data_IF_390533556148
#
_entry.id   IF_390533556148
#
_cell.length_a   1.000
_cell.length_b   1.000
_cell.length_c   1.000
_cell.angle_alpha   90.00
_cell.angle_beta   90.00
_cell.angle_gamma   90.00
#
_symmetry.space_group_name_H-M   'P 1'
#
loop_
_entity.id
_entity.type
_entity.pdbx_description
1 polymer ?
#
# COMPACT_ATOMS: atom_id res chain seq x y z
N UNK A 1 -12.70 16.67 -10.53
CA UNK A 1 -14.07 17.40 -10.96
C UNK A 1 -13.78 18.65 -10.16
N UNK A 2 -12.72 19.16 -8.89
CA UNK A 2 -13.39 19.88 -8.16
C UNK A 2 -12.63 21.22 -8.62
N UNK A 3 -11.36 20.73 -9.41
CA UNK A 3 -10.68 21.58 -10.17
C UNK A 3 -10.53 22.12 -11.96
N UNK A 4 -11.59 21.45 -12.45
CA UNK A 4 -12.53 21.73 -13.21
C UNK A 4 -13.61 22.35 -13.19
N UNK A 5 -13.73 22.49 -12.66
CA UNK A 5 -15.01 23.93 -12.27
C UNK A 5 -14.32 25.02 -11.64
N UNK A 6 -14.09 26.63 -11.61
CA UNK A 6 -13.79 27.62 -11.27
C UNK A 6 -14.43 28.04 -9.88
N UNK A 7 -15.53 27.58 -9.50
CA UNK A 7 -16.18 27.54 -8.31
C UNK A 7 -16.02 26.26 -7.48
N UNK A 8 -15.34 24.92 -7.91
CA UNK A 8 -15.65 23.63 -7.28
C UNK A 8 -15.17 23.60 -5.66
N UNK A 9 -14.07 24.46 -5.45
CA UNK A 9 -13.36 24.60 -4.12
C UNK A 9 -14.77 25.36 -3.22
N UNK A 10 -14.71 26.40 -3.70
CA UNK A 10 -16.30 26.98 -3.17
C UNK A 10 -17.23 26.60 -2.29
N UNK A 11 -17.50 25.73 -3.79
CA UNK A 11 -18.95 24.61 -3.65
C UNK A 11 -18.53 23.71 -2.64
N UNK A 12 -17.90 23.03 -2.68
CA UNK A 12 -17.41 21.94 -1.29
C UNK A 12 -17.24 22.69 0.09
N UNK A 13 -16.67 24.22 0.07
CA UNK A 13 -16.55 24.69 1.52
C UNK A 13 -17.89 24.68 1.36
N UNK A 14 -18.93 25.29 0.75
CA UNK A 14 -20.44 26.04 1.74
C UNK A 14 -21.15 24.64 1.89
N UNK A 15 -20.69 23.29 1.10
CA UNK A 15 -21.89 22.24 1.51
C UNK A 15 -21.16 21.88 2.72
N UNK A 16 -19.32 21.25 3.20
CA UNK A 16 -18.76 20.63 4.05
C UNK A 16 -18.87 21.81 5.47
N UNK A 17 -18.55 22.99 5.34
CA UNK A 17 -18.30 23.67 6.38
C UNK A 17 -19.70 24.38 6.96
N UNK A 18 -20.26 25.21 5.88
CA UNK A 18 -21.63 26.30 5.64
C UNK A 18 -22.80 25.41 6.03
N UNK A 19 -22.87 24.34 5.75
CA UNK A 19 -24.21 23.46 5.97
C UNK A 19 -23.88 22.21 6.95
N UNK A 20 -22.68 21.04 6.62
CA UNK A 20 -22.64 20.44 7.59
C UNK A 20 -22.05 20.80 8.57
N UNK A 21 -21.33 22.20 8.98
CA UNK A 21 -20.89 22.35 10.27
C UNK A 21 -20.11 21.85 10.33
N UNK A 22 -18.65 20.98 9.68
CA UNK A 22 -17.63 20.63 9.54
C UNK A 22 -16.66 21.08 10.59
N UNK A 23 -16.15 21.02 10.83
CA UNK A 23 -14.62 21.40 12.16
C UNK A 23 -13.69 21.14 10.80
N UNK A 24 -12.75 22.65 10.87
CA UNK A 24 -11.43 22.83 10.35
C UNK A 24 -10.20 22.66 10.99
N UNK A 25 -10.41 21.17 11.77
CA UNK A 25 -9.44 20.91 12.91
C UNK A 25 -8.38 20.23 12.06
N UNK A 26 -8.55 19.78 11.34
CA UNK A 26 -7.88 18.74 10.51
C UNK A 26 -6.33 19.03 9.58
N UNK A 27 -5.25 19.06 9.77
CA UNK A 27 -4.07 19.06 9.23
C UNK A 27 -2.99 18.39 8.82
N UNK A 28 -2.66 17.54 7.62
CA UNK A 28 -1.53 16.46 7.18
C UNK A 28 -0.51 16.27 7.97
N UNK A 29 0.35 17.63 8.87
CA UNK A 29 1.00 17.46 9.74
C UNK A 29 0.63 16.92 11.37
N UNK A 30 -0.48 17.15 11.41
CA UNK A 30 -1.22 16.73 12.80
C UNK A 30 -1.49 15.28 12.47
N UNK A 31 -2.10 14.50 11.44
CA UNK A 31 -2.23 13.68 10.90
C UNK A 31 -1.12 12.60 11.27
N UNK A 32 0.29 13.25 10.72
CA UNK A 32 1.23 12.19 10.80
C UNK A 32 2.13 12.25 11.91
N UNK A 33 1.81 13.82 12.77
CA UNK A 33 2.51 13.62 14.24
C UNK A 33 1.75 12.61 15.16
N UNK A 34 -0.03 12.58 14.62
CA UNK A 34 -0.84 11.92 15.55
C UNK A 34 -0.61 9.75 15.38
N UNK A 35 -0.32 10.09 13.83
CA UNK A 35 0.02 8.35 13.36
C UNK A 35 0.91 8.13 13.63
N UNK A 36 2.35 8.68 13.51
CA UNK A 36 3.56 7.93 14.08
C UNK A 36 3.39 7.84 15.68
N UNK A 37 3.17 8.37 16.71
CA UNK A 37 2.84 8.23 18.08
C UNK A 37 2.15 6.98 18.04
N UNK A 38 0.83 6.88 17.79
CA UNK A 38 -0.22 5.80 17.50
C UNK A 38 0.97 4.58 17.58
N UNK A 39 1.57 4.62 16.31
CA UNK A 39 2.31 3.69 15.76
C UNK A 39 3.35 3.12 16.32
N UNK A 40 4.39 3.66 16.96
CA UNK A 40 5.59 3.78 17.83
C UNK A 40 4.79 3.08 19.47
N UNK A 41 3.47 3.40 20.07
CA UNK A 41 3.01 3.20 20.82
C UNK A 41 2.29 2.04 20.69
N UNK A 42 2.01 1.17 19.62
CA UNK A 42 1.14 -0.22 19.59
C UNK A 42 2.83 -0.83 18.76
N UNK A 43 3.60 -0.69 18.49
CA UNK A 43 4.83 -1.69 17.86
C UNK A 43 5.54 -1.77 18.93
N UNK A 44 6.03 -0.83 19.88
CA UNK A 44 7.14 -0.66 20.10
C UNK A 44 8.35 -0.89 19.50
N UNK A 45 8.98 -2.21 20.19
CA UNK A 45 10.42 -2.29 19.71
C UNK A 45 10.17 -3.87 18.27
N UNK A 46 8.94 -4.30 17.95
CA UNK A 46 8.47 -5.26 17.21
C UNK A 46 9.29 -4.69 15.94
N UNK A 47 9.83 -6.07 15.31
CA UNK A 47 9.86 -5.81 14.05
C UNK A 47 8.44 -5.84 12.81
N UNK A 48 8.28 -4.90 12.24
CA UNK A 48 7.37 -4.90 11.00
C UNK A 48 8.04 -4.83 9.14
N UNK A 49 7.16 -5.55 8.62
CA UNK A 49 7.29 -6.07 7.14
C UNK A 49 6.55 -5.16 6.59
N UNK A 50 6.83 -4.49 5.04
CA UNK A 50 5.47 -4.01 4.35
C UNK A 50 5.93 -4.00 3.22
N UNK A 51 4.90 -4.81 2.41
CA UNK A 51 4.93 -4.77 0.80
C UNK A 51 5.08 -3.46 0.22
N UNK A 52 5.88 -3.00 -0.63
CA UNK A 52 6.01 -2.21 -1.56
C UNK A 52 5.04 -2.14 -2.17
N UNK A 53 4.55 -1.45 -3.05
CA UNK A 53 3.98 -1.59 -4.55
C UNK A 53 4.55 -0.40 -5.89
N UNK A 54 5.40 0.55 -4.87
CA UNK A 54 6.21 1.62 -5.95
C UNK A 54 5.21 2.75 -5.91
N UNK A 55 3.80 2.62 -5.40
CA UNK A 55 2.90 3.56 -4.80
C UNK A 55 2.74 3.92 -4.24
N UNK A 56 2.01 5.48 -4.43
CA UNK A 56 1.88 6.46 -3.19
C UNK A 56 1.38 5.69 -1.66
N UNK A 57 0.74 5.15 -1.99
CA UNK A 57 -0.25 4.53 -0.30
C UNK A 57 0.81 3.86 0.07
N UNK A 58 1.10 3.24 -0.66
CA UNK A 58 2.55 2.16 0.26
C UNK A 58 3.68 2.78 0.32
N UNK A 59 3.83 3.53 -0.24
CA UNK A 59 5.08 4.92 0.20
C UNK A 59 5.04 5.70 1.24
N UNK A 60 3.67 6.32 1.41
CA UNK A 60 3.36 6.53 2.82
C UNK A 60 3.28 5.96 4.12
N UNK A 61 3.16 4.67 3.77
CA UNK A 61 2.84 3.96 4.56
C UNK A 61 4.12 3.41 5.19
N UNK A 62 4.91 3.36 4.42
CA UNK A 62 6.77 3.07 4.91
C UNK A 62 7.04 4.33 5.35
N UNK A 63 7.17 5.23 5.03
CA UNK A 63 7.55 6.71 5.64
C UNK A 63 7.01 6.63 7.06
N UNK A 64 5.84 6.51 7.49
CA UNK A 64 5.27 6.81 8.51
C UNK A 64 5.67 5.90 9.60
N UNK A 65 5.49 4.41 8.93
CA UNK A 65 5.98 3.31 9.99
C UNK A 65 7.95 3.74 10.37
N UNK A 66 8.69 3.88 8.90
CA UNK A 66 10.25 4.58 8.97
C UNK A 66 10.26 5.63 10.91
N UNK A 67 8.94 6.98 10.25
CA UNK A 67 9.05 7.83 11.29
C UNK A 67 8.88 7.03 13.17
N UNK A 68 7.99 5.83 12.98
CA UNK A 68 7.74 5.51 13.89
C UNK A 68 8.57 4.82 14.78
N UNK A 69 9.30 3.53 13.67
CA UNK A 69 9.84 2.91 14.60
C UNK A 69 11.43 2.34 13.82
N UNK A 70 11.81 3.18 13.08
CA UNK A 70 12.87 3.41 12.38
C UNK A 70 13.64 2.22 11.98
N UNK A 71 14.52 1.35 11.49
CA UNK A 71 15.23 0.25 11.46
C UNK A 71 14.94 -0.84 11.75
N UNK A 72 13.67 -1.16 12.55
CA UNK A 72 12.58 -2.33 12.64
C UNK A 72 11.66 -2.48 11.55
N UNK A 73 11.27 -1.57 10.45
CA UNK A 73 11.02 -1.74 9.16
C UNK A 73 11.85 -2.12 8.17
N UNK A 74 11.10 -3.20 7.81
CA UNK A 74 11.90 -3.95 6.33
C UNK A 74 10.89 -4.21 5.47
N UNK A 75 11.10 -3.30 3.95
CA UNK A 75 10.06 -3.17 3.14
C UNK A 75 10.74 -4.40 1.88
N UNK A 76 9.52 -4.64 1.50
CA UNK A 76 10.00 -5.93 0.36
C UNK A 76 9.09 -5.19 -1.00
N UNK A 77 9.82 -5.29 -2.05
CA UNK A 77 9.62 -4.37 -3.01
C UNK A 77 9.89 -5.68 -4.28
N UNK A 78 9.08 -6.47 -5.01
CA UNK A 78 9.09 -7.53 -5.54
C UNK A 78 9.11 -7.08 -7.19
N UNK A 79 10.03 -7.52 -7.82
CA UNK A 79 10.02 -7.07 -9.57
C UNK A 79 9.49 -7.88 -10.44
N UNK A 80 7.81 -8.29 -10.66
CA UNK A 80 7.25 -9.12 -11.26
C UNK A 80 7.36 -9.59 -13.07
N UNK A 81 8.46 -8.18 -13.41
CA UNK A 81 8.64 -7.97 -14.79
C UNK A 81 7.46 -7.15 -15.86
N UNK A 82 6.44 -6.92 -15.23
CA UNK A 82 5.71 -6.19 -15.99
C UNK A 82 5.66 -4.65 -15.14
N UNK A 83 6.64 -3.85 -14.36
CA UNK A 83 7.08 -3.12 -13.98
C UNK A 83 7.53 -2.01 -15.55
N UNK A 84 7.40 -0.72 -15.18
CA UNK A 84 7.75 0.31 -16.21
C UNK A 84 9.17 0.30 -16.39
N UNK A 85 9.78 0.71 -17.29
CA UNK A 85 11.03 0.65 -17.60
C UNK A 85 12.22 1.74 -16.50
N UNK A 86 12.89 0.68 -16.49
CA UNK A 86 13.83 1.22 -15.22
C UNK A 86 13.31 1.18 -13.59
N UNK A 87 11.58 1.53 -13.35
CA UNK A 87 11.03 1.53 -11.87
C UNK A 87 11.71 0.63 -11.04
N UNK A 88 11.77 -0.52 -11.00
CA UNK A 88 12.31 -1.00 -10.01
C UNK A 88 13.89 -0.35 -9.41
N UNK A 89 14.46 -0.01 -10.64
CA UNK A 89 15.49 0.81 -9.94
C UNK A 89 15.44 2.11 -9.53
N UNK A 90 14.79 3.12 -9.77
CA UNK A 90 14.55 4.41 -9.64
C UNK A 90 13.65 4.40 -8.00
N UNK A 91 13.07 3.12 -8.34
CA UNK A 91 11.98 3.23 -7.24
C UNK A 91 13.09 2.79 -5.83
N UNK A 92 14.08 1.84 -5.91
CA UNK A 92 14.85 1.39 -5.06
C UNK A 92 15.66 2.08 -4.81
N UNK A 93 16.38 3.03 -5.62
CA UNK A 93 17.31 4.27 -5.28
C UNK A 93 16.34 5.48 -4.44
N UNK A 94 15.30 5.90 -4.63
CA UNK A 94 14.33 6.57 -4.26
C UNK A 94 14.09 6.39 -2.37
N UNK A 95 13.95 5.19 -2.54
CA UNK A 95 13.93 4.33 -1.21
C UNK A 95 15.11 4.50 -0.11
N UNK A 96 15.75 4.07 -0.84
CA UNK A 96 17.33 4.41 0.05
C UNK A 96 17.73 5.95 0.17
N UNK A 97 17.00 6.78 -0.69
CA UNK A 97 17.61 8.05 -0.43
C UNK A 97 16.39 8.42 0.83
N UNK A 98 15.31 8.00 0.82
CA UNK A 98 14.14 8.24 2.09
C UNK A 98 14.44 7.21 3.69
N UNK A 99 16.22 6.72 3.86
CA UNK A 99 16.62 5.60 4.47
C UNK A 99 15.91 4.49 5.05
N UNK A 100 14.77 3.64 3.98
CA UNK A 100 14.58 2.79 4.35
C UNK A 100 15.41 1.58 4.71
N UNK A 101 14.89 0.83 5.25
CA UNK A 101 15.46 -1.03 4.49
C UNK A 101 14.20 -1.46 3.79
N UNK A 102 15.13 -1.31 2.47
CA UNK A 102 14.18 -2.26 1.09
C UNK A 102 15.22 -3.13 0.85
N UNK A 103 14.33 -4.48 0.25
CA UNK A 103 14.78 -5.60 0.05
C UNK A 103 13.89 -5.44 -1.32
N UNK A 104 14.99 -5.61 -2.35
CA UNK A 104 14.66 -5.77 -3.85
C UNK A 104 14.22 -7.27 -4.24
N UNK A 105 13.38 -7.87 -4.57
CA UNK A 105 13.02 -8.98 -5.22
C UNK A 105 12.62 -9.71 -6.70
N UNK A 106 13.88 -9.57 -7.31
CA UNK A 106 13.36 -9.99 -9.20
C UNK A 106 13.09 -11.47 -9.01
N UNK A 107 11.61 -11.48 -9.49
CA UNK A 107 10.62 -12.31 -9.62
C UNK A 107 9.86 -13.27 -10.91
N UNK A 108 10.60 -11.93 -11.96
CA UNK A 108 10.22 -11.85 -13.11
C UNK A 108 9.99 -12.83 -13.69
N UNK A 109 10.92 -13.71 -13.91
CA UNK A 109 11.04 -15.35 -14.17
C UNK A 109 9.89 -15.99 -14.11
N UNK A 110 9.50 -16.35 -12.99
CA UNK A 110 8.37 -17.07 -11.93
C UNK A 110 7.10 -16.38 -12.86
N UNK A 111 6.84 -15.06 -12.98
CA UNK A 111 5.67 -14.32 -13.14
C UNK A 111 5.31 -14.79 -14.55
N UNK A 112 6.69 -14.77 -15.28
CA UNK A 112 6.49 -15.01 -17.57
C UNK A 112 6.30 -16.29 -17.26
N UNK A 113 6.97 -17.25 -16.73
CA UNK A 113 6.16 -18.58 -16.96
C UNK A 113 5.22 -19.23 -16.59
N UNK A 114 4.39 -18.71 -15.14
CA UNK A 114 2.94 -19.15 -14.74
C UNK A 114 2.22 -18.09 -15.84
N UNK A 115 2.30 -16.71 -16.50
CA UNK A 115 1.44 -16.43 -17.06
C UNK A 115 1.43 -16.78 -18.47
N UNK A 116 2.28 -17.58 -18.89
CA UNK A 116 2.59 -17.86 -20.89
C UNK A 116 1.32 -18.98 -21.22
N UNK A 117 1.05 -18.20 -21.96
CA UNK A 117 -0.35 -18.81 -22.35
C UNK A 117 -1.79 -18.51 -22.00
N UNK A 118 -1.55 -18.05 -20.81
CA UNK A 118 -2.84 -17.26 -20.37
C UNK A 118 -3.66 -16.41 -20.63
N UNK A 119 -4.99 -16.48 -21.29
CA UNK A 119 -5.45 -15.26 -21.86
C UNK A 119 -6.42 -14.39 -21.39
N UNK A 120 -7.13 -15.16 -20.86
CA UNK A 120 -8.14 -14.56 -19.86
C UNK A 120 -7.78 -14.04 -19.07
N UNK A 121 -8.39 -12.64 -18.78
CA UNK A 121 -7.80 -11.65 -17.82
C UNK A 121 -7.93 -12.03 -16.26
N UNK A 122 -9.46 -12.22 -15.59
CA UNK A 122 -9.53 -13.07 -14.45
C UNK A 122 -8.66 -14.08 -13.84
N UNK A 123 -8.10 -15.24 -14.93
CA UNK A 123 -6.76 -16.28 -14.38
C UNK A 123 -5.90 -15.54 -14.52
N UNK A 124 -5.20 -14.42 -14.92
CA UNK A 124 -4.18 -13.40 -14.90
C UNK A 124 -4.10 -12.98 -13.60
N UNK A 125 -4.92 -12.27 -13.08
CA UNK A 125 -5.41 -11.77 -12.24
C UNK A 125 -5.14 -12.51 -10.73
N UNK A 126 -5.47 -13.99 -10.84
CA UNK A 126 -5.58 -14.69 -9.97
C UNK A 126 -4.01 -14.91 -10.14
N UNK A 127 -3.37 -15.83 -10.87
CA UNK A 127 -2.24 -15.81 -10.89
C UNK A 127 -1.32 -14.84 -10.29
N UNK A 128 -1.09 -13.98 -10.73
CA UNK A 128 -0.36 -12.53 -10.50
C UNK A 128 -0.35 -12.57 -8.95
N UNK A 129 -1.78 -12.46 -8.30
CA UNK A 129 -1.95 -12.41 -7.01
C UNK A 129 -1.37 -13.36 -5.91
N UNK A 130 -1.38 -14.73 -6.61
CA UNK A 130 -0.93 -15.98 -5.88
C UNK A 130 0.53 -15.87 -5.89
N UNK A 131 1.36 -15.60 -6.99
CA UNK A 131 2.65 -15.43 -7.04
C UNK A 131 3.58 -14.14 -6.45
N UNK A 132 2.75 -12.87 -6.32
CA UNK A 132 2.95 -12.68 -5.50
C UNK A 132 2.95 -12.71 -4.36
N UNK A 133 2.15 -12.97 -3.42
CA UNK A 133 1.76 -14.05 -2.18
C UNK A 133 2.74 -14.57 -1.74
N UNK A 134 2.88 -16.05 -2.50
CA UNK A 134 4.29 -16.83 -2.45
C UNK A 134 5.62 -16.21 -2.34
N UNK A 135 6.10 -15.20 -3.37
CA UNK A 135 6.81 -14.77 -3.58
C UNK A 135 7.60 -13.67 -2.30
N UNK A 136 6.39 -12.58 -2.02
CA UNK A 136 6.81 -12.20 -0.57
C UNK A 136 6.26 -12.64 0.21
N UNK A 137 5.98 -13.97 0.83
CA UNK A 137 5.89 -14.56 1.62
C UNK A 137 7.17 -15.41 1.62
N UNK A 138 7.85 -16.10 0.83
CA UNK A 138 9.41 -17.30 0.78
C UNK A 138 10.44 -15.85 1.42
N UNK A 139 10.16 -14.35 1.11
CA UNK A 139 11.51 -13.14 1.35
C UNK A 139 10.84 -12.86 3.05
N UNK A 140 9.81 -12.51 2.97
CA UNK A 140 8.73 -12.60 4.52
C UNK A 140 9.53 -13.29 5.89
N UNK A 141 9.67 -15.02 5.43
CA UNK A 141 10.17 -15.37 6.56
C UNK A 141 11.66 -15.72 6.32
N UNK A 142 12.63 -15.09 5.60
CA UNK A 142 13.83 -14.99 5.88
C UNK A 142 13.75 -13.80 6.99
N UNK A 143 12.96 -13.09 7.31
CA UNK A 143 13.51 -12.12 8.21
C UNK A 143 12.91 -12.20 9.66
N UNK A 144 14.00 -12.85 10.42
CA UNK A 144 13.75 -13.64 11.74
C UNK A 144 13.02 -12.23 12.81
N UNK A 145 11.82 -12.77 13.67
CA UNK A 145 11.56 -11.94 14.68
C UNK A 145 10.39 -10.79 13.91
N UNK A 146 9.93 -11.15 12.77
CA UNK A 146 9.04 -9.98 12.50
C UNK A 146 7.99 -10.55 12.72
N UNK A 147 7.02 -9.67 13.61
CA UNK A 147 5.62 -10.17 14.20
C UNK A 147 4.38 -9.56 13.65
N UNK A 148 4.70 -8.56 12.79
CA UNK A 148 3.66 -7.58 12.10
C UNK A 148 3.66 -7.49 10.63
N UNK A 149 2.82 -7.60 9.63
CA UNK A 149 2.50 -7.81 8.08
C UNK A 149 1.57 -6.27 8.23
N UNK A 150 2.69 -5.13 7.63
CA UNK A 150 1.79 -4.04 7.34
C UNK A 150 1.48 -3.73 6.31
N UNK A 151 0.33 -3.46 5.82
CA UNK A 151 -0.08 -3.09 3.88
C UNK A 151 -1.13 -1.32 4.52
N UNK A 152 -0.64 -1.05 3.04
CA UNK A 152 -1.26 0.04 2.65
C UNK A 152 -2.64 0.09 2.02
N UNK A 153 -3.95 0.26 2.84
CA UNK A 153 -5.14 0.42 2.13
C UNK A 153 -5.72 2.12 2.04
N UNK A 154 -6.53 2.14 1.22
CA UNK A 154 -6.87 4.09 0.90
C UNK A 154 -8.49 3.77 1.79
N UNK A 155 -8.97 4.28 2.66
CA UNK A 155 -10.56 4.35 2.96
C UNK A 155 -11.56 4.22 1.90
N UNK A 156 -11.34 4.89 0.52
CA UNK A 156 -11.91 4.55 -0.95
C UNK A 156 -12.03 3.43 -1.01
N UNK A 157 -11.33 2.45 -0.94
CA UNK A 157 -11.49 1.08 -1.61
C UNK A 157 -11.73 0.38 -0.78
N UNK A 158 -11.58 0.59 0.61
CA UNK A 158 -12.59 0.01 1.93
C UNK A 158 -14.12 -0.06 1.21
N UNK A 159 -14.67 1.35 1.17
CA UNK A 159 -16.21 1.81 1.34
C UNK A 159 -16.59 0.74 -0.08
N UNK A 160 -15.93 1.10 -1.37
CA UNK A 160 -16.15 0.38 -2.96
C UNK A 160 -15.94 -0.93 -2.23
N UNK A 161 -15.20 -1.68 -1.52
CA UNK A 161 -15.80 -3.46 -1.35
C UNK A 161 -16.54 -3.78 -0.57
N UNK A 162 -17.04 -2.56 0.70
CA UNK A 162 -17.66 -2.88 1.07
C UNK A 162 -19.49 -2.68 1.02
N UNK A 163 -19.65 -3.23 -0.20
CA UNK A 163 -20.88 -2.95 -1.10
C UNK A 163 -22.08 -4.09 -0.19
N UNK A 164 -23.17 -2.70 0.55
CA UNK A 164 -24.66 -3.11 1.03
C UNK A 164 -25.24 -4.18 -0.23
N UNK A 165 -24.88 -4.38 -1.64
CA UNK A 165 -25.82 -4.85 -2.15
C UNK A 165 -25.15 -6.25 -2.48
N UNK A 166 -23.89 -6.64 -2.49
CA UNK A 166 -23.69 -7.82 -2.05
C UNK A 166 -22.48 -8.02 -3.41
N UNK A 167 -22.34 -7.47 -4.11
CA UNK A 167 -21.65 -6.78 -5.30
C UNK A 167 -20.21 -6.19 -5.18
N UNK A 168 -19.34 -7.43 -5.00
CA UNK A 168 -17.53 -6.27 -5.07
C UNK A 168 -17.26 -5.33 -6.14
N UNK A 169 -17.40 -3.93 -6.08
CA UNK A 169 -16.80 -3.57 -7.23
C UNK A 169 -15.15 -3.48 -7.53
N UNK A 170 -14.47 -3.87 -6.07
CA UNK A 170 -13.27 -4.05 -6.53
C UNK A 170 -12.60 -4.88 -5.16
N UNK A 171 -11.64 -6.02 -6.32
CA UNK A 171 -11.59 -7.26 -5.66
C UNK A 171 -9.85 -7.35 -5.45
N UNK A 172 -9.15 -6.33 -5.71
CA UNK A 172 -7.96 -6.04 -5.88
C UNK A 172 -7.07 -5.22 -5.24
N UNK A 173 -7.80 -4.46 -4.53
CA UNK A 173 -6.70 -3.65 -3.51
C UNK A 173 -6.87 -3.85 -1.79
N UNK A 174 -6.19 -5.36 -1.85
CA UNK A 174 -5.80 -5.62 -0.37
C UNK A 174 -7.00 -6.40 0.48
N UNK A 175 -8.52 -6.27 -0.17
CA UNK A 175 -9.57 -6.21 0.66
C UNK A 175 -10.17 -7.38 0.67
N UNK A 176 -10.11 -8.39 0.13
CA UNK A 176 -10.53 -9.92 -0.14
C UNK A 176 -9.42 -11.17 -0.48
N UNK A 177 -8.18 -10.46 -0.85
CA UNK A 177 -7.54 -11.66 -1.13
C UNK A 177 -6.33 -12.39 -0.38
N UNK A 178 -6.22 -12.22 0.74
CA UNK A 178 -4.84 -12.41 1.69
C UNK A 178 -5.51 -14.05 2.42
N UNK A 179 -4.25 -14.71 2.65
CA UNK A 179 -4.56 -16.15 2.90
C UNK A 179 -5.06 -16.07 4.53
N UNK A 180 -5.91 -16.48 5.01
CA UNK A 180 -6.58 -16.70 6.07
C UNK A 180 -5.58 -17.53 7.09
N UNK A 181 -4.55 -17.36 6.99
CA UNK A 181 -3.42 -17.74 8.46
C UNK A 181 -2.60 -16.93 8.21
#
# INVERSE_FOLDING_TARGET
EVFHTLQGSQLLRNFVVDICGSKQDWSADSFVETTVAELKAQLGDDKVILGLSGGVDSSVAAVLLHKAIGQNLTCIFVDHGMLRKNEFRDVMEDYKCLGLNVIGVDASEKFFADLAGVTDPEQKRKIIGRDFVEVFNAEAKKQTGAKWLAQGTIYPDRIESLNITGKVIKSHHNVGGLPKE
#
